data_IF_691176794984
#
_entry.id   IF_691176794984
#
_cell.length_a   1.000
_cell.length_b   1.000
_cell.length_c   1.000
_cell.angle_alpha   90.00
_cell.angle_beta   90.00
_cell.angle_gamma   90.00
#
_symmetry.space_group_name_H-M   'P 1'
#
loop_
_entity.id
_entity.type
_entity.pdbx_description
1 polymer ?
#
# COMPACT_ATOMS: atom_id res chain seq x y z
N UNK A 1 -9.46 0.54 -2.61
CA UNK A 1 -9.95 0.76 -1.51
C UNK A 1 -10.05 0.12 -0.74
N UNK A 2 -10.44 -0.59 -0.62
CA UNK A 2 -11.30 -1.98 -0.16
C UNK A 2 -10.01 -2.87 0.67
N UNK A 3 -9.20 -2.97 -0.28
CA UNK A 3 -7.60 -3.58 0.29
C UNK A 3 -6.86 -2.82 1.16
N UNK A 4 -6.93 -1.48 0.80
CA UNK A 4 -6.29 -0.82 1.86
C UNK A 4 -6.99 -0.80 3.07
N UNK A 5 -8.14 -0.60 3.21
CA UNK A 5 -9.14 -0.75 4.34
C UNK A 5 -9.19 -1.72 5.53
N UNK A 6 -8.72 -2.88 4.61
CA UNK A 6 -9.01 -4.24 5.24
C UNK A 6 -7.61 -5.16 5.33
N UNK A 7 -6.32 -4.59 5.27
CA UNK A 7 -5.15 -5.11 4.80
C UNK A 7 -5.39 -6.25 3.92
N UNK A 8 -6.40 -6.48 3.24
CA UNK A 8 -5.94 -7.77 2.34
C UNK A 8 -5.63 -7.24 1.15
N UNK A 9 -5.38 -8.27 0.31
CA UNK A 9 -4.79 -8.10 -1.19
C UNK A 9 -3.30 -8.78 -1.63
N UNK A 10 -2.53 -8.00 -2.02
CA UNK A 10 -1.20 -8.17 -3.07
C UNK A 10 -0.24 -8.14 -1.74
N UNK A 11 -0.38 -7.45 -0.13
CA UNK A 11 0.29 -7.19 0.67
C UNK A 11 1.69 -8.39 1.23
N UNK A 12 2.91 -8.68 0.76
CA UNK A 12 3.51 -9.95 1.70
C UNK A 12 3.12 -10.27 3.23
N UNK A 13 2.75 -9.47 4.39
CA UNK A 13 2.06 -9.83 5.07
C UNK A 13 0.66 -10.44 5.10
N UNK A 14 -0.06 -10.22 4.26
CA UNK A 14 -1.29 -11.07 4.31
C UNK A 14 -0.99 -12.39 3.61
N UNK A 15 -0.11 -12.33 2.07
CA UNK A 15 -0.34 -13.73 1.44
C UNK A 15 0.58 -14.72 1.97
N UNK A 16 1.34 -14.47 3.09
CA UNK A 16 2.33 -15.25 3.94
C UNK A 16 1.65 -15.97 4.93
N UNK A 17 0.42 -15.44 5.14
CA UNK A 17 -0.82 -16.04 6.46
C UNK A 17 -1.34 -17.27 5.57
N UNK A 18 -1.21 -17.54 4.18
CA UNK A 18 -1.37 -18.46 3.13
C UNK A 18 -0.19 -19.43 2.94
N UNK A 19 0.83 -19.30 2.92
CA UNK A 19 2.32 -19.65 2.81
C UNK A 19 2.30 -19.47 1.49
N UNK A 20 1.66 -18.19 0.53
CA UNK A 20 2.23 -18.10 -0.56
C UNK A 20 2.97 -17.16 -1.40
N UNK A 21 3.91 -16.52 0.34
CA UNK A 21 5.22 -16.20 0.25
C UNK A 21 5.97 -16.05 1.20
N UNK A 22 7.22 -16.37 1.24
CA UNK A 22 8.44 -17.21 1.72
C UNK A 22 8.45 -15.71 2.89
N UNK A 23 8.45 -14.52 3.22
CA UNK A 23 8.48 -13.67 4.21
C UNK A 23 7.17 -12.89 4.55
N UNK A 24 7.29 -12.43 5.51
CA UNK A 24 5.98 -10.84 5.59
C UNK A 24 6.95 -9.50 5.13
N UNK A 25 7.95 -9.63 4.89
CA UNK A 25 8.81 -8.49 5.68
C UNK A 25 8.71 -7.54 4.35
N UNK A 26 9.17 -6.32 4.36
CA UNK A 26 8.85 -5.34 3.20
C UNK A 26 10.64 -5.91 2.20
N UNK A 27 10.89 -5.70 1.06
CA UNK A 27 12.04 -5.72 0.88
C UNK A 27 12.80 -4.20 0.94
N UNK A 28 12.50 -3.68 0.87
CA UNK A 28 13.15 -1.93 1.36
C UNK A 28 13.55 -2.05 2.67
N UNK A 29 12.31 -2.51 3.37
CA UNK A 29 12.85 -2.00 5.48
C UNK A 29 12.87 -3.30 6.16
N UNK A 30 14.03 -3.58 6.47
CA UNK A 30 14.49 -4.86 7.06
C UNK A 30 13.54 -5.15 8.02
N UNK A 31 13.04 -6.03 8.68
CA UNK A 31 12.27 -6.68 10.06
C UNK A 31 10.94 -5.71 10.17
N UNK A 32 10.59 -4.98 8.90
CA UNK A 32 9.27 -4.18 8.99
C UNK A 32 8.52 -5.70 8.45
N UNK A 33 6.89 -5.69 7.99
CA UNK A 33 6.23 -6.21 7.59
C UNK A 33 5.04 -5.77 6.92
N UNK A 34 5.39 -6.25 5.42
CA UNK A 34 4.88 -5.29 4.18
C UNK A 34 3.14 -5.43 4.29
N UNK A 35 2.50 -4.62 5.21
CA UNK A 35 1.27 -4.98 5.48
C UNK A 35 0.64 -3.36 4.51
N UNK A 36 -0.46 -3.25 4.69
CA UNK A 36 -1.28 -1.93 4.40
C UNK A 36 -0.87 -1.01 4.92
N UNK A 37 -1.00 -0.59 6.31
CA UNK A 37 -0.27 0.02 7.31
C UNK A 37 1.18 0.90 6.78
N UNK A 38 2.13 -0.17 7.11
CA UNK A 38 3.52 0.42 6.06
C UNK A 38 3.56 0.32 4.99
N UNK A 39 2.82 0.12 4.12
CA UNK A 39 2.85 0.45 2.47
C UNK A 39 2.67 2.12 2.21
N UNK A 40 1.25 2.24 3.16
CA UNK A 40 0.47 3.44 2.58
C UNK A 40 1.33 4.64 3.11
N UNK A 41 1.99 4.26 4.62
CA UNK A 41 2.32 5.35 5.44
C UNK A 41 3.66 5.68 5.61
N UNK A 42 4.65 4.36 5.79
CA UNK A 42 5.72 4.63 5.96
C UNK A 42 6.38 3.99 4.86
N UNK A 43 6.37 3.48 3.81
CA UNK A 43 7.69 2.70 3.13
C UNK A 43 7.98 3.58 2.32
N UNK A 44 9.27 3.50 1.75
CA UNK A 44 10.10 4.51 1.43
C UNK A 44 9.75 4.12 -0.16
N UNK A 45 9.42 2.95 -0.82
CA UNK A 45 9.16 2.75 -1.80
C UNK A 45 7.70 3.59 -2.75
N UNK A 46 7.31 4.28 -1.50
CA UNK A 46 5.93 5.17 -1.97
C UNK A 46 6.05 6.65 -1.80
N UNK A 47 6.66 6.57 -1.16
CA UNK A 47 7.76 8.46 -0.62
C UNK A 47 6.82 9.43 -1.47
N UNK A 48 7.21 9.46 -2.72
CA UNK A 48 7.07 10.28 -4.31
C UNK A 48 5.28 9.92 -3.96
N UNK A 49 4.88 9.27 -4.02
CA UNK A 49 3.40 8.93 -4.56
C UNK A 49 2.38 9.49 -3.29
N UNK A 50 3.09 9.14 -1.91
CA UNK A 50 2.41 9.68 -0.96
C UNK A 50 2.55 11.43 -0.51
N UNK A 51 3.92 12.13 -1.24
CA UNK A 51 4.06 13.01 -0.61
C UNK A 51 3.68 14.41 -2.07
N UNK A 52 3.07 13.41 -3.25
CA UNK A 52 1.91 13.94 -4.27
C UNK A 52 0.78 13.71 -3.53
N UNK A 53 0.13 12.97 -2.95
CA UNK A 53 -1.33 12.60 -2.38
C UNK A 53 -1.00 13.71 -1.16
N UNK A 54 -0.20 13.88 -0.57
CA UNK A 54 -0.31 14.84 1.27
C UNK A 54 -0.26 16.48 0.39
N UNK A 55 0.22 16.91 -0.66
CA UNK A 55 0.19 18.13 -1.64
C UNK A 55 -1.34 17.99 -2.15
N UNK A 56 -1.71 17.30 -2.41
CA UNK A 56 -3.61 17.26 -2.83
C UNK A 56 -4.21 17.73 -1.29
N UNK A 57 -3.80 16.68 -0.29
CA UNK A 57 -4.83 16.93 0.40
C UNK A 57 -4.40 18.22 1.81
N UNK A 58 -3.51 18.71 1.23
CA UNK A 58 -3.10 20.03 2.03
C UNK A 58 -2.69 19.41 3.36
N UNK A 59 -2.55 18.30 3.53
CA UNK A 59 -1.61 18.03 4.75
C UNK A 59 -1.29 16.76 5.02
N UNK A 60 -0.31 16.48 5.75
CA UNK A 60 0.51 14.96 6.06
C UNK A 60 -0.87 13.47 6.66
N UNK A 61 -0.37 12.72 6.05
CA UNK A 61 -1.33 11.50 5.69
C UNK A 61 -0.79 10.27 6.83
N UNK A 62 -1.89 10.49 7.86
CA UNK A 62 -2.26 9.51 8.87
C UNK A 62 -3.02 8.50 8.92
N UNK A 63 -3.17 7.38 9.21
CA UNK A 63 -3.83 5.82 9.25
C UNK A 63 -5.23 6.72 10.00
N UNK A 64 -5.76 7.73 10.82
CA UNK A 64 -6.55 7.92 11.82
C UNK A 64 -6.98 9.08 11.00
N UNK A 65 -6.23 9.85 9.94
CA UNK A 65 -6.98 10.62 9.47
C UNK A 65 -7.58 10.70 8.24
N UNK A 66 -6.71 9.44 7.15
CA UNK A 66 -7.27 8.93 5.73
C UNK A 66 -8.59 9.03 5.79
N UNK A 67 -9.84 8.41 6.42
CA UNK A 67 -11.00 8.05 6.22
C UNK A 67 -11.74 9.67 6.07
N UNK A 68 -11.61 10.31 7.17
CA UNK A 68 -11.93 11.80 7.21
C UNK A 68 -11.40 12.57 5.58
N UNK A 69 -10.01 12.30 5.15
CA UNK A 69 -9.49 13.33 4.16
C UNK A 69 -10.71 12.87 2.74
N UNK A 70 -10.66 11.05 3.25
CA UNK A 70 -11.34 10.84 1.57
C UNK A 70 -12.87 11.28 1.60
N UNK A 71 -13.62 11.33 2.52
CA UNK A 71 -14.91 11.80 2.90
C UNK A 71 -14.86 13.98 2.58
N UNK A 72 -13.84 14.50 3.16
CA UNK A 72 -13.96 15.77 2.64
C UNK A 72 -14.53 16.24 1.69
N UNK A 73 -13.86 15.58 0.53
CA UNK A 73 -15.07 16.14 -1.14
C UNK A 73 -14.08 14.90 -1.89
N UNK A 74 -15.13 15.16 -3.44
CA UNK A 74 -14.81 13.90 -4.29
C UNK A 74 -13.77 14.33 -4.96
N UNK A 75 -12.81 15.57 -4.68
CA UNK A 75 -11.25 15.53 -5.22
C UNK A 75 -10.28 14.96 -4.03
N UNK A 76 -10.27 14.62 -2.98
CA UNK A 76 -9.40 14.53 -1.79
C UNK A 76 -10.15 12.29 -2.12
N UNK A 77 -10.85 12.57 -2.31
CA UNK A 77 -11.46 11.11 -2.41
C UNK A 77 -10.99 10.45 -3.41
N UNK A 78 -11.09 10.76 -5.34
CA UNK A 78 -10.37 10.50 -6.52
C UNK A 78 -8.82 10.07 -5.93
N UNK A 79 -8.35 11.53 -5.38
CA UNK A 79 -6.77 11.72 -4.95
C UNK A 79 -6.09 10.35 -4.57
N UNK A 80 -7.18 9.81 -3.42
CA UNK A 80 -6.79 9.33 -2.40
C UNK A 80 -6.55 7.70 -3.09
N UNK A 81 -7.87 7.41 -3.92
CA UNK A 81 -7.63 6.26 -4.72
C UNK A 81 -7.12 6.05 -6.15
N UNK A 82 -6.73 7.70 -6.17
CA UNK A 82 -5.76 7.40 -7.28
C UNK A 82 -4.20 6.99 -7.03
N UNK A 83 -3.83 7.13 -5.61
CA UNK A 83 -2.48 7.14 -5.13
C UNK A 83 -3.25 5.41 -4.36
N UNK A 84 -3.63 5.27 -4.17
CA UNK A 84 -4.16 3.82 -3.70
C UNK A 84 -4.17 2.71 -4.86
N UNK A 85 -4.72 3.18 -6.22
CA UNK A 85 -4.30 2.34 -7.31
C UNK A 85 -2.84 2.00 -7.61
N UNK A 86 -2.27 3.04 -7.74
CA UNK A 86 -0.85 2.67 -8.48
C UNK A 86 -0.21 1.76 -6.92
N UNK A 87 -0.08 2.41 -5.94
CA UNK A 87 0.57 1.52 -4.78
C UNK A 87 0.11 0.05 -5.17
N UNK A 88 -1.35 -0.29 -5.64
CA UNK A 88 -1.54 -1.74 -5.39
C UNK A 88 -1.40 -2.31 -6.98
N UNK A 89 -0.98 -2.00 -8.04
CA UNK A 89 -0.91 -2.18 -8.69
C UNK A 89 0.56 -2.38 -9.13
N UNK A 90 1.42 -1.84 -8.65
CA UNK A 90 2.86 -1.98 -8.18
C UNK A 90 3.12 -3.38 -7.66
N UNK A 91 2.38 -3.54 -6.17
CA UNK A 91 2.43 -4.61 -5.15
C UNK A 91 2.25 -5.65 -6.20
N UNK A 92 0.68 -5.63 -6.70
CA UNK A 92 0.69 -7.00 -7.93
C UNK A 92 1.53 -7.39 -8.66
N UNK A 93 2.21 -6.43 -9.16
CA UNK A 93 3.33 -6.57 -10.29
C UNK A 93 4.24 -7.38 -9.82
N UNK A 94 4.51 -6.71 -8.56
CA UNK A 94 6.07 -7.32 -7.77
C UNK A 94 5.38 -8.62 -7.33
N UNK A 95 4.34 -9.04 -6.86
CA UNK A 95 3.63 -10.65 -6.35
C UNK A 95 3.76 -11.53 -7.49
N UNK A 96 3.23 -11.23 -8.41
CA UNK A 96 3.23 -11.86 -9.42
C UNK A 96 4.52 -12.37 -10.08
N UNK A 97 5.71 -11.25 -9.75
CA UNK A 97 7.30 -11.89 -10.72
C UNK A 97 7.67 -12.65 -9.56
N UNK A 98 7.65 -12.74 -8.06
CA UNK A 98 7.93 -13.37 -7.48
C UNK A 98 7.45 -14.78 -7.27
N UNK A 99 5.64 -15.07 -7.65
CA UNK A 99 5.66 -16.46 -7.74
C UNK A 99 6.08 -17.16 -8.65
N UNK A 100 6.50 -16.39 -10.05
CA UNK A 100 6.96 -16.79 -11.09
C UNK A 100 8.20 -17.38 -10.88
N UNK A 101 9.65 -16.54 -10.06
CA UNK A 101 10.51 -16.71 -10.00
C UNK A 101 10.20 -18.39 -9.04
N UNK A 102 9.59 -18.79 -7.83
CA UNK A 102 9.53 -19.53 -6.80
C UNK A 102 9.04 -20.48 -8.07
N UNK A 103 8.42 -20.66 -8.49
CA UNK A 103 7.46 -22.01 -9.72
C UNK A 103 8.01 -22.55 -10.64
N UNK A 104 9.28 -21.25 -11.07
CA UNK A 104 10.35 -22.02 -12.36
C UNK A 104 11.51 -22.44 -11.40
#
# INVERSE_FOLDING_TARGET
MTQILSGHGCFRAYIYRFKHDNSPECPSCPGVSEDAEHVFFMCPRFSLQRDNLELILNRTLHPETLVEAMLSSKATWDATSTFAMEVLKELRSIERQRYKLRNN
#
